data_IF_757651664119
#
_entry.id   IF_757651664119
#
_cell.length_a   1.000
_cell.length_b   1.000
_cell.length_c   1.000
_cell.angle_alpha   90.00
_cell.angle_beta   90.00
_cell.angle_gamma   90.00
#
_symmetry.space_group_name_H-M   'P 1'
#
loop_
_entity.id
_entity.type
_entity.pdbx_description
1 polymer ?
#
# COMPACT_ATOMS: atom_id res chain seq x y z
N UNK A 1 16.78 -6.72 2.54
CA UNK A 1 16.15 -7.91 2.61
C UNK A 1 14.56 -7.87 2.29
N UNK A 2 13.89 -8.29 1.39
CA UNK A 2 12.96 -8.21 1.16
C UNK A 2 11.44 -8.67 1.90
N UNK A 3 10.92 -8.15 2.81
CA UNK A 3 9.98 -9.15 3.63
C UNK A 3 8.52 -8.35 2.79
N UNK A 4 7.62 -9.51 2.99
CA UNK A 4 5.96 -9.36 2.67
C UNK A 4 5.47 -8.52 3.54
N UNK A 5 4.90 -7.68 3.61
CA UNK A 5 3.86 -6.86 4.31
C UNK A 5 2.31 -6.27 3.68
N UNK A 6 1.72 -6.66 4.79
CA UNK A 6 0.31 -5.99 4.60
C UNK A 6 -0.01 -4.95 5.20
N UNK A 7 -0.73 -3.98 4.83
CA UNK A 7 -0.80 -2.85 5.32
C UNK A 7 -2.24 -2.80 5.36
N UNK A 8 -3.00 -2.50 6.62
CA UNK A 8 -4.82 -2.91 6.59
C UNK A 8 -4.81 -1.07 6.71
N UNK A 9 -5.29 -0.75 5.70
CA UNK A 9 -6.39 0.79 5.62
C UNK A 9 -5.57 1.30 4.45
N UNK A 10 -5.64 2.29 3.53
CA UNK A 10 -5.35 3.15 2.70
C UNK A 10 -5.61 4.64 2.63
N UNK A 11 -5.68 5.00 4.42
CA UNK A 11 -5.87 6.75 4.52
C UNK A 11 -4.28 7.39 4.61
N UNK A 12 -4.26 8.58 5.17
CA UNK A 12 -3.22 8.95 5.16
C UNK A 12 -1.77 8.05 5.66
N UNK A 13 -2.25 7.76 6.59
CA UNK A 13 -1.11 7.24 7.45
C UNK A 13 -0.85 5.61 7.19
N UNK A 14 -1.47 4.71 6.56
CA UNK A 14 -1.59 3.76 6.12
C UNK A 14 -0.79 3.90 4.65
N UNK A 15 -0.95 4.97 3.95
CA UNK A 15 -0.66 4.87 2.53
C UNK A 15 0.81 5.42 2.76
N UNK A 16 1.19 6.47 3.41
CA UNK A 16 2.26 7.03 3.77
C UNK A 16 3.63 5.48 4.27
N UNK A 17 2.79 4.89 5.11
CA UNK A 17 4.18 3.48 5.57
C UNK A 17 3.85 2.29 4.21
N UNK A 18 3.11 2.40 3.30
CA UNK A 18 2.71 1.51 2.64
C UNK A 18 3.79 2.03 1.31
N UNK A 19 4.17 3.56 1.05
CA UNK A 19 4.89 4.02 0.08
C UNK A 19 6.38 3.79 0.40
N UNK A 20 6.47 3.91 1.85
CA UNK A 20 7.66 4.17 2.23
C UNK A 20 8.50 2.41 2.51
N UNK A 21 7.81 1.96 3.20
CA UNK A 21 8.16 0.11 3.08
C UNK A 21 8.22 -0.20 1.47
N UNK A 22 7.11 -0.56 0.62
CA UNK A 22 7.30 -0.75 -0.40
C UNK A 22 8.56 -0.38 -1.29
N UNK A 23 9.82 0.57 -0.84
CA UNK A 23 10.83 0.92 -1.52
C UNK A 23 11.67 -0.17 -1.23
N UNK A 24 11.33 -0.93 -0.31
CA UNK A 24 12.50 -2.18 0.29
C UNK A 24 11.59 -3.76 0.03
N UNK A 25 10.94 -3.56 0.15
CA UNK A 25 9.75 -4.81 0.70
C UNK A 25 8.35 -5.22 -0.28
N UNK A 26 7.85 -6.04 -0.18
CA UNK A 26 6.81 -6.06 -1.06
C UNK A 26 5.22 -6.01 -0.20
N UNK A 27 4.76 -5.19 -0.39
CA UNK A 27 3.84 -4.34 0.33
C UNK A 27 2.59 -4.69 -0.31
N UNK A 28 1.35 -4.72 0.38
CA UNK A 28 0.29 -5.61 -0.07
C UNK A 28 -0.80 -4.50 1.18
N UNK A 29 -1.14 -3.54 0.46
CA UNK A 29 -2.27 -2.51 0.64
C UNK A 29 -3.90 -2.79 0.92
N UNK A 30 -4.25 -3.25 1.80
CA UNK A 30 -5.41 -3.55 2.11
C UNK A 30 -6.81 -2.40 2.34
N UNK A 31 -7.63 -2.60 1.58
CA UNK A 31 -8.69 -1.57 1.79
C UNK A 31 -10.45 -2.14 1.13
N UNK A 32 -11.42 -1.65 1.20
CA UNK A 32 -12.32 -1.93 1.26
C UNK A 32 -13.03 -1.56 -0.54
N UNK A 33 -12.60 0.10 -0.64
CA UNK A 33 -12.89 1.03 -1.81
C UNK A 33 -12.57 0.53 -3.01
N UNK A 34 -13.07 -0.12 -3.86
CA UNK A 34 -12.64 -0.34 -4.81
C UNK A 34 -12.02 0.88 -5.69
N UNK A 35 -12.36 2.21 -6.01
CA UNK A 35 -11.83 3.16 -6.37
C UNK A 35 -10.15 3.68 -5.66
N UNK A 36 -10.19 3.29 -4.40
CA UNK A 36 -8.78 3.78 -3.84
C UNK A 36 -7.93 2.58 -4.43
N UNK A 37 -8.06 1.06 -4.13
CA UNK A 37 -7.76 0.29 -5.03
C UNK A 37 -7.29 0.25 -6.44
N UNK A 38 -8.03 0.89 -7.40
CA UNK A 38 -8.06 1.05 -8.42
C UNK A 38 -6.38 1.93 -8.76
N UNK A 39 -6.72 3.10 -8.26
CA UNK A 39 -5.70 4.05 -8.10
C UNK A 39 -4.12 3.65 -7.46
N UNK A 40 -4.49 3.21 -6.47
CA UNK A 40 -2.89 2.81 -6.30
C UNK A 40 -2.43 1.53 -7.29
N UNK A 41 -3.48 0.93 -7.71
CA UNK A 41 -2.70 -0.01 -8.81
C UNK A 41 -2.10 0.57 -9.92
N UNK A 42 -2.35 1.80 -10.12
CA UNK A 42 -2.28 2.52 -11.33
C UNK A 42 -1.33 3.60 -10.61
N UNK A 43 -0.70 3.51 -9.90
CA UNK A 43 0.56 4.10 -9.14
C UNK A 43 0.15 6.18 -9.07
N UNK A 44 -1.20 6.05 -8.90
CA UNK A 44 -1.94 7.20 -8.65
C UNK A 44 -2.35 7.18 -6.99
N UNK A 45 -2.51 8.26 -6.11
CA UNK A 45 -2.51 8.56 -4.97
C UNK A 45 -4.32 8.93 -4.94
N UNK A 46 -4.65 8.16 -3.88
CA UNK A 46 -6.54 8.22 -3.73
C UNK A 46 -6.84 9.45 -2.92
N UNK A 47 -5.79 10.23 -2.33
CA UNK A 47 -5.63 11.49 -1.38
C UNK A 47 -4.67 12.41 -1.99
N UNK A 48 -4.71 13.48 -2.03
CA UNK A 48 -4.30 14.71 -2.23
C UNK A 48 -3.19 14.85 -1.09
N UNK A 49 -1.76 14.25 -1.47
CA UNK A 49 -0.76 14.59 -0.80
C UNK A 49 0.44 14.44 -1.84
N UNK A 50 1.50 15.48 -1.63
CA UNK A 50 2.13 15.64 -2.51
C UNK A 50 3.64 14.81 -2.60
N UNK A 51 3.68 14.32 -1.46
CA UNK A 51 4.85 13.03 -1.26
C UNK A 51 4.47 11.44 -1.56
N UNK A 52 3.11 11.63 -1.35
CA UNK A 52 2.58 10.43 -1.86
C UNK A 52 2.35 10.35 -3.51
N UNK A 53 1.97 11.11 -3.84
CA UNK A 53 1.93 11.46 -5.61
C UNK A 53 2.97 11.30 -6.37
N UNK A 54 4.11 11.67 -5.10
CA UNK A 54 5.21 11.89 -5.84
C UNK A 54 5.76 10.38 -5.72
N UNK A 55 5.88 9.75 -4.91
CA UNK A 55 6.88 8.81 -4.45
C UNK A 55 5.73 7.22 -5.20
N UNK A 56 4.31 7.35 -5.48
CA UNK A 56 4.06 6.59 -6.59
C UNK A 56 4.31 6.58 -7.69
N UNK A 57 4.06 8.00 -8.85
CA UNK A 57 4.51 8.18 -9.41
C UNK A 57 6.50 8.28 -10.35
N UNK A 58 6.90 8.09 -8.93
CA UNK A 58 8.66 8.31 -9.85
C UNK A 58 9.36 7.63 -9.11
N UNK A 59 8.85 6.60 -8.00
CA UNK A 59 9.73 5.49 -6.76
C UNK A 59 9.48 4.49 -7.65
N UNK A 60 10.30 3.57 -7.67
CA UNK A 60 10.03 1.82 -8.47
C UNK A 60 9.32 1.51 -6.82
N UNK A 61 8.10 1.32 -6.76
CA UNK A 61 7.87 0.71 -5.71
C UNK A 61 6.86 -0.79 -5.76
N UNK A 62 7.19 -1.73 -4.78
CA UNK A 62 6.44 -3.34 -4.98
C UNK A 62 5.41 -3.20 -3.92
N UNK A 63 4.28 -2.46 -4.87
CA UNK A 63 3.10 -1.90 -3.99
C UNK A 63 1.84 -2.36 -4.45
N UNK A 64 0.71 -3.39 -4.09
CA UNK A 64 -0.32 -3.34 -4.87
C UNK A 64 -1.22 -3.43 -3.70
N UNK A 65 -2.37 -3.09 -4.05
CA UNK A 65 -4.03 -2.94 -3.20
C UNK A 65 -4.37 -3.73 -4.07
N UNK A 66 -4.96 -4.62 -2.44
CA UNK A 66 -6.39 -5.28 -3.14
C UNK A 66 -7.90 -5.41 -2.04
N UNK A 67 -9.04 -5.83 -2.47
CA UNK A 67 -9.54 -5.96 -0.82
C UNK A 67 -9.52 -7.18 -0.43
N UNK A 68 -9.08 -8.43 -0.70
CA UNK A 68 -8.47 -9.87 -0.18
C UNK A 68 -7.42 -9.57 0.71
N UNK A 69 -8.01 -9.17 1.92
CA UNK A 69 -7.07 -8.95 3.31
C UNK A 69 -6.93 -10.35 3.12
N UNK A 70 -8.21 -11.37 4.05
CA UNK A 70 -7.44 -12.58 4.19
C UNK A 70 -5.90 -13.50 3.79
N UNK A 71 -6.22 -13.22 2.42
CA UNK A 71 -5.05 -13.71 1.31
C UNK A 71 -4.00 -12.82 1.89
N UNK A 72 -3.58 -11.44 1.77
CA UNK A 72 -3.12 -10.69 1.85
C UNK A 72 -1.98 -10.90 3.77
N UNK A 73 -3.41 -11.10 4.30
CA UNK A 73 -2.54 -11.30 6.02
C UNK A 73 -2.02 -12.43 6.26
N UNK A 74 -2.52 -13.27 5.43
CA UNK A 74 -2.21 -14.82 5.36
C UNK A 74 -0.65 -15.36 4.99
N UNK A 75 -0.59 -14.44 3.82
CA UNK A 75 0.54 -14.32 3.15
C UNK A 75 2.44 -13.52 3.96
N UNK A 76 1.21 -12.12 4.24
CA UNK A 76 2.66 -11.67 5.20
C UNK A 76 3.51 -12.07 5.99
N UNK A 77 4.76 -11.49 5.98
CA UNK A 77 5.51 -11.36 6.80
C UNK A 77 5.54 -10.42 8.36
N UNK A 78 4.61 -9.35 8.29
CA UNK A 78 4.27 -8.41 9.01
C UNK A 78 3.01 -7.93 8.74
N UNK A 79 2.03 -7.47 9.59
CA UNK A 79 0.67 -6.78 9.04
C UNK A 79 0.99 -5.27 10.04
N UNK A 80 0.57 -4.63 8.97
CA UNK A 80 0.26 -3.36 10.22
C UNK A 80 -0.90 -2.54 9.77
N UNK A 81 -1.31 -2.63 10.91
CA UNK A 81 -2.49 -2.04 10.81
C UNK A 81 -3.00 -0.54 11.27
N UNK A 82 -3.00 0.42 10.49
CA UNK A 82 -3.42 1.83 10.09
C UNK A 82 -4.73 2.60 9.92
N UNK A 83 -5.30 2.39 10.81
CA UNK A 83 -6.85 2.38 11.15
C UNK A 83 -7.06 3.88 11.83
#
# INVERSE_FOLDING_TARGET
>A
MNKSIAVAGTGYVGLSISVLLAQHNHVVAVDIIPEKIALINQKKSPIQDEYIEKYLSEKELDLTATSDGESAYAEADFVVVAT
#
